data_IF_736000400670
#
_entry.id   IF_736000400670
#
_cell.length_a   1.000
_cell.length_b   1.000
_cell.length_c   1.000
_cell.angle_alpha   90.00
_cell.angle_beta   90.00
_cell.angle_gamma   90.00
#
_symmetry.space_group_name_H-M   'P 1'
#
loop_
_entity.id
_entity.type
_entity.pdbx_description
1 polymer ?
#
# COMPACT_ATOMS: atom_id res chain seq x y z
N UNK A 1 3.96 23.05 14.72
CA UNK A 1 4.81 21.50 14.93
C UNK A 1 3.24 20.88 15.06
N UNK A 2 3.89 19.54 14.07
CA UNK A 2 2.56 18.57 14.40
C UNK A 2 3.56 17.74 15.74
N UNK A 3 2.12 17.18 16.49
CA UNK A 3 1.99 16.67 17.71
C UNK A 3 2.23 15.40 17.57
N UNK A 4 3.05 14.49 18.34
CA UNK A 4 2.94 13.00 17.98
C UNK A 4 1.75 12.21 19.28
N UNK A 5 1.18 11.40 19.20
CA UNK A 5 0.28 10.67 19.96
C UNK A 5 0.60 9.55 19.47
N UNK A 6 0.64 8.53 20.81
CA UNK A 6 1.44 7.10 20.83
C UNK A 6 0.10 6.04 20.91
N UNK A 7 -0.61 5.79 20.13
CA UNK A 7 -1.62 4.24 20.56
C UNK A 7 -0.56 3.36 20.50
N UNK A 8 -0.96 2.56 21.48
CA UNK A 8 -0.63 1.27 21.98
C UNK A 8 -0.85 0.25 20.73
N UNK A 9 -0.31 0.11 20.02
CA UNK A 9 -0.40 -1.01 18.80
C UNK A 9 -0.28 -0.97 17.75
N UNK A 10 0.05 1.15 17.72
CA UNK A 10 -1.12 1.46 15.99
C UNK A 10 0.63 1.94 15.77
N UNK A 11 0.38 2.48 14.54
CA UNK A 11 1.87 3.53 13.86
C UNK A 11 1.60 5.09 14.57
N UNK A 12 2.75 5.74 14.53
CA UNK A 12 2.90 7.12 15.19
C UNK A 12 1.93 7.52 14.18
N UNK A 13 0.57 8.26 14.76
CA UNK A 13 -0.18 9.33 14.45
C UNK A 13 0.16 10.91 14.41
N UNK A 14 0.02 11.54 13.61
CA UNK A 14 0.80 13.44 13.71
C UNK A 14 -0.43 13.72 13.47
N UNK A 15 -0.28 14.90 14.40
CA UNK A 15 -1.50 16.13 14.03
C UNK A 15 -1.23 17.62 13.79
N UNK A 16 -1.77 17.65 13.05
CA UNK A 16 -1.97 19.48 12.99
C UNK A 16 -2.90 19.93 13.50
N UNK A 17 -3.23 21.12 14.59
CA UNK A 17 -4.23 21.20 15.54
C UNK A 17 -4.42 19.99 15.95
N UNK A 18 -5.73 19.76 16.03
CA UNK A 18 -6.59 18.56 15.63
C UNK A 18 -6.78 17.91 14.79
N UNK A 19 -6.39 17.86 13.52
CA UNK A 19 -6.72 17.08 12.27
C UNK A 19 -5.11 16.33 12.20
N UNK A 20 -6.10 15.02 11.91
CA UNK A 20 -5.04 14.05 12.20
C UNK A 20 -4.42 13.95 10.79
N UNK A 21 -2.73 13.73 10.66
CA UNK A 21 -1.97 13.82 9.07
C UNK A 21 -1.12 12.36 9.06
N UNK A 22 -1.68 11.94 8.22
CA UNK A 22 -1.09 10.61 7.27
C UNK A 22 -0.26 10.96 6.18
N UNK A 23 -0.47 11.40 5.52
CA UNK A 23 0.47 11.95 4.24
C UNK A 23 0.70 13.74 4.16
N UNK A 24 2.41 13.77 4.22
CA UNK A 24 2.41 15.19 3.92
C UNK A 24 2.87 15.00 2.14
N UNK A 25 2.43 16.38 1.81
CA UNK A 25 2.63 17.02 0.11
C UNK A 25 3.56 17.74 0.28
N UNK A 26 4.62 17.92 -0.28
CA UNK A 26 5.39 18.85 -0.28
C UNK A 26 6.43 19.50 -1.62
N UNK A 27 6.26 20.76 -2.04
CA UNK A 27 7.65 20.65 -3.29
C UNK A 27 8.80 21.66 -2.73
N UNK A 28 9.25 21.85 -3.11
CA UNK A 28 10.68 21.83 -2.76
C UNK A 28 12.57 21.59 -4.04
N UNK A 29 13.08 22.40 -3.50
CA UNK A 29 14.08 22.23 -4.01
C UNK A 29 15.33 21.07 -3.50
N UNK A 30 15.51 20.47 -4.49
CA UNK A 30 16.75 19.16 -3.80
C UNK A 30 17.82 19.75 -3.45
N UNK A 31 18.34 19.85 -2.12
CA UNK A 31 19.61 20.53 -1.35
C UNK A 31 20.61 19.61 -1.54
N UNK A 32 20.44 18.51 -1.18
CA UNK A 32 21.23 17.30 -1.21
C UNK A 32 21.19 15.94 -1.38
N UNK A 33 21.67 15.26 -1.95
CA UNK A 33 21.26 13.49 -2.67
C UNK A 33 22.10 12.85 -1.74
N UNK A 34 22.24 11.99 -0.99
CA UNK A 34 22.70 10.98 -0.15
C UNK A 34 22.27 9.42 -0.79
N UNK A 35 23.40 8.73 -0.74
CA UNK A 35 23.46 7.02 -0.78
C UNK A 35 23.78 7.01 0.66
N UNK A 36 22.37 6.06 1.77
CA UNK A 36 23.01 5.86 2.64
C UNK A 36 23.49 4.36 2.86
N UNK A 37 22.82 3.49 2.31
CA UNK A 37 22.85 1.97 1.49
C UNK A 37 22.85 1.42 0.45
N UNK A 38 22.76 0.78 0.35
CA UNK A 38 21.81 -0.36 -1.16
C UNK A 38 20.70 -0.17 -1.09
N UNK A 39 20.02 0.07 0.13
CA UNK A 39 18.40 -0.07 0.69
C UNK A 39 17.59 1.04 0.64
N UNK A 40 18.82 2.66 0.79
CA UNK A 40 18.20 3.59 1.32
C UNK A 40 19.21 4.74 0.42
N UNK A 41 18.64 5.78 -0.40
CA UNK A 41 18.69 7.06 -0.37
C UNK A 41 17.23 7.78 -0.12
N UNK A 42 18.50 8.88 0.02
CA UNK A 42 18.02 9.96 1.07
C UNK A 42 17.88 11.49 -0.03
N UNK A 43 16.57 12.34 -0.39
CA UNK A 43 16.94 13.68 -0.91
C UNK A 43 16.49 14.52 -0.02
N UNK A 44 17.29 15.58 0.25
CA UNK A 44 16.71 16.01 1.60
C UNK A 44 16.34 17.66 0.51
N UNK A 45 14.91 18.31 1.07
CA UNK A 45 14.20 19.44 0.40
C UNK A 45 14.17 20.31 1.30
N UNK A 46 14.20 21.50 0.36
CA UNK A 46 14.02 22.79 1.11
C UNK A 46 12.72 23.46 0.35
N UNK A 47 12.00 23.93 0.88
CA UNK A 47 10.67 24.93 0.44
C UNK A 47 11.06 26.34 0.98
N UNK A 48 11.74 26.27 1.47
CA UNK A 48 11.95 28.23 1.77
C UNK A 48 11.36 28.67 3.04
N UNK A 49 10.76 27.27 3.92
CA UNK A 49 10.17 28.08 5.35
C UNK A 49 11.04 28.38 6.46
N UNK A 50 12.26 27.84 6.00
CA UNK A 50 13.48 27.60 7.60
C UNK A 50 14.00 26.68 7.92
N UNK A 51 13.56 25.41 7.44
CA UNK A 51 13.72 23.85 7.74
C UNK A 51 13.44 23.49 6.69
N UNK A 52 14.93 22.07 6.74
CA UNK A 52 14.86 21.41 5.72
C UNK A 52 14.22 19.58 5.66
N UNK A 53 13.43 18.52 4.89
CA UNK A 53 13.18 17.64 5.72
C UNK A 53 14.20 16.35 4.40
N UNK A 54 14.22 15.53 5.09
CA UNK A 54 14.42 14.40 4.07
C UNK A 54 14.06 13.63 3.94
N UNK A 55 13.99 13.08 2.63
CA UNK A 55 12.78 12.17 2.05
C UNK A 55 13.55 10.90 1.58
N UNK A 56 13.33 10.29 2.45
CA UNK A 56 13.29 8.48 1.86
C UNK A 56 12.89 7.82 0.91
N UNK A 57 13.93 7.22 0.24
CA UNK A 57 13.73 6.09 -0.69
C UNK A 57 14.27 4.74 -0.63
N UNK A 58 13.07 3.87 -0.65
CA UNK A 58 13.31 2.49 -0.84
C UNK A 58 13.69 1.88 -1.68
N UNK A 59 14.96 1.28 -2.19
CA UNK A 59 15.63 0.31 -3.31
C UNK A 59 14.83 -0.79 -3.08
N UNK A 60 14.13 -1.67 -4.20
CA UNK A 60 13.69 -2.78 -4.12
C UNK A 60 15.50 -3.54 -3.87
N UNK A 61 15.33 -4.66 -2.79
CA UNK A 61 16.06 -5.47 -2.39
C UNK A 61 16.15 -6.39 -3.64
N UNK A 62 17.58 -7.01 -4.35
CA UNK A 62 17.68 -7.91 -5.48
C UNK A 62 16.95 -9.27 -5.69
N UNK A 63 16.43 -9.67 -4.51
CA UNK A 63 15.41 -10.85 -4.54
C UNK A 63 13.89 -10.61 -4.97
N UNK A 64 13.64 -9.28 -4.78
CA UNK A 64 12.14 -8.90 -4.97
C UNK A 64 12.37 -7.91 -6.42
N UNK A 65 13.16 -7.19 -6.95
CA UNK A 65 13.73 -6.82 -8.30
C UNK A 65 13.45 -7.56 -9.60
N UNK A 66 12.54 -7.76 -10.19
CA UNK A 66 12.56 -8.22 -11.62
C UNK A 66 12.20 -7.39 -12.58
N UNK A 67 13.05 -6.76 -13.53
CA UNK A 67 13.53 -5.86 -14.82
C UNK A 67 11.60 -6.10 -15.47
N UNK A 68 11.10 -7.30 -15.37
CA UNK A 68 10.39 -7.58 -16.30
C UNK A 68 8.94 -7.18 -15.84
N UNK A 69 8.79 -7.32 -14.37
CA UNK A 69 7.02 -7.16 -13.77
C UNK A 69 7.35 -6.12 -13.00
N UNK A 70 8.45 -5.47 -12.74
CA UNK A 70 9.06 -4.45 -11.80
C UNK A 70 9.43 -3.20 -12.66
N UNK A 71 8.36 -2.03 -12.42
CA UNK A 71 8.83 -0.73 -13.50
C UNK A 71 9.89 0.08 -13.37
N UNK A 72 10.57 -0.37 -11.99
CA UNK A 72 11.60 0.66 -11.52
C UNK A 72 12.38 -0.01 -10.44
N UNK A 73 13.63 0.06 -10.02
CA UNK A 73 14.19 -0.64 -8.78
C UNK A 73 14.57 -0.02 -7.40
N UNK A 74 13.06 0.63 -7.37
CA UNK A 74 12.68 1.49 -5.88
C UNK A 74 11.29 1.05 -5.68
N UNK A 75 10.31 0.67 -4.39
CA UNK A 75 9.09 1.08 -3.72
C UNK A 75 8.14 2.02 -4.52
N UNK A 76 8.40 2.86 -5.78
CA UNK A 76 7.83 4.08 -6.15
C UNK A 76 7.97 3.87 -7.89
N UNK A 77 7.11 3.44 -8.85
CA UNK A 77 7.03 3.34 -9.87
C UNK A 77 7.92 3.77 -11.17
N UNK A 78 8.22 5.29 -10.54
CA UNK A 78 8.87 6.15 -11.75
C UNK A 78 9.89 6.64 -11.40
N UNK A 79 10.46 6.21 -10.58
CA UNK A 79 11.58 6.40 -9.51
C UNK A 79 12.86 5.32 -9.38
N UNK A 80 13.93 5.75 -10.39
CA UNK A 80 15.20 4.92 -9.80
C UNK A 80 16.32 5.34 -9.69
N UNK A 81 16.95 4.48 -8.74
CA UNK A 81 18.28 4.74 -8.10
C UNK A 81 18.76 4.30 -9.17
N UNK A 82 20.27 4.14 -9.63
CA UNK A 82 21.70 3.80 -10.05
C UNK A 82 22.70 3.98 -9.19
N UNK A 83 23.40 2.94 -9.11
CA UNK A 83 24.81 2.97 -7.93
C UNK A 83 25.60 2.00 -8.26
N UNK A 84 26.49 2.75 -8.33
CA UNK A 84 27.47 1.88 -9.16
C UNK A 84 29.00 2.36 -9.05
N UNK A 85 30.44 1.64 -9.66
CA UNK A 85 31.44 2.33 -9.10
C UNK A 85 31.82 3.64 -9.82
N UNK A 86 31.75 4.76 -9.81
CA UNK A 86 31.57 6.01 -10.03
C UNK A 86 30.28 6.48 -10.39
N UNK A 87 29.35 6.17 -10.33
CA UNK A 87 28.01 6.59 -10.63
C UNK A 87 26.91 6.35 -9.95
N UNK A 88 26.54 7.70 -9.19
CA UNK A 88 25.09 7.63 -8.83
C UNK A 88 24.11 8.56 -9.00
N UNK A 89 22.63 7.89 -9.63
CA UNK A 89 22.09 8.60 -9.95
C UNK A 89 20.51 8.69 -9.79
N UNK A 90 20.05 9.45 -9.58
CA UNK A 90 18.57 9.54 -8.89
C UNK A 90 17.68 9.73 -10.19
N UNK A 91 16.85 9.07 -10.91
CA UNK A 91 16.01 9.51 -12.45
C UNK A 91 14.04 9.58 -11.87
N UNK A 92 13.47 10.08 -12.33
CA UNK A 92 12.27 10.35 -12.44
C UNK A 92 11.58 10.43 -13.19
N UNK A 93 10.82 9.80 -13.90
CA UNK A 93 10.16 9.51 -15.72
C UNK A 93 11.59 9.50 -16.43
N UNK A 94 12.72 9.07 -16.31
CA UNK A 94 13.89 9.29 -16.74
C UNK A 94 14.52 10.31 -16.70
N UNK A 95 14.14 11.44 -16.20
CA UNK A 95 14.76 12.72 -15.75
C UNK A 95 16.12 13.04 -14.33
N UNK A 96 17.12 12.95 -14.68
CA UNK A 96 17.84 13.03 -13.44
C UNK A 96 18.10 14.18 -11.93
N UNK A 97 17.37 13.63 -11.35
CA UNK A 97 16.93 14.80 -10.27
C UNK A 97 18.26 14.74 -9.45
N UNK A 98 19.18 15.57 -9.06
CA UNK A 98 19.97 16.61 -8.61
C UNK A 98 19.98 17.72 -7.72
N UNK A 99 21.16 17.93 -7.18
CA UNK A 99 20.85 19.60 -6.35
C UNK A 99 20.43 20.43 -7.51
N UNK A 100 19.60 21.09 -6.93
CA UNK A 100 19.05 22.24 -7.57
C UNK A 100 17.92 21.64 -8.33
N UNK A 101 17.27 20.87 -8.20
CA UNK A 101 16.08 20.12 -9.27
C UNK A 101 14.67 20.43 -8.33
N UNK A 102 13.42 21.13 -8.90
CA UNK A 102 12.50 21.13 -7.94
C UNK A 102 11.49 19.99 -8.19
N UNK A 103 11.21 19.53 -6.87
CA UNK A 103 10.42 18.50 -7.05
C UNK A 103 9.33 18.64 -6.03
N UNK A 104 8.41 17.80 -6.57
CA UNK A 104 6.98 17.74 -5.63
C UNK A 104 6.68 16.08 -5.49
N UNK A 105 6.66 15.94 -4.15
CA UNK A 105 6.47 14.78 -2.96
C UNK A 105 5.82 14.82 -2.51
N UNK A 106 5.06 13.10 -2.22
CA UNK A 106 3.82 12.66 -1.57
C UNK A 106 4.57 11.48 -0.81
N UNK A 107 4.61 11.82 0.73
CA UNK A 107 4.78 10.30 1.59
C UNK A 107 4.10 10.41 3.03
N UNK A 108 4.73 9.28 3.64
CA UNK A 108 3.95 8.81 5.21
C UNK A 108 4.86 9.82 6.23
N UNK A 109 4.91 9.85 7.16
CA UNK A 109 5.77 10.56 8.36
C UNK A 109 6.27 9.50 8.35
N UNK A 110 7.84 9.25 8.85
CA UNK A 110 8.39 8.37 9.53
C UNK A 110 9.71 9.08 10.53
N UNK A 111 10.66 8.38 11.17
CA UNK A 111 11.01 8.69 12.20
C UNK A 111 12.57 8.14 12.52
N UNK A 112 13.67 8.54 12.24
CA UNK A 112 14.94 7.72 12.40
C UNK A 112 15.87 8.57 13.23
N UNK A 113 15.98 8.15 14.66
CA UNK A 113 17.15 8.75 15.58
C UNK A 113 16.46 9.92 16.21
N UNK A 114 15.29 10.27 16.25
CA UNK A 114 14.44 11.66 16.71
C UNK A 114 14.47 12.08 15.61
N UNK A 115 14.68 12.35 14.69
CA UNK A 115 14.26 13.33 13.54
C UNK A 115 13.73 12.42 12.60
N UNK A 116 12.52 13.61 11.86
CA UNK A 116 11.72 13.29 11.19
C UNK A 116 11.67 13.40 9.76
N UNK A 117 11.46 12.02 8.99
CA UNK A 117 11.80 12.11 7.46
C UNK A 117 10.36 11.57 7.06
N UNK A 118 10.60 11.69 5.27
CA UNK A 118 9.15 11.76 4.76
C UNK A 118 9.94 9.88 4.07
N UNK A 119 9.22 9.15 4.29
CA UNK A 119 8.60 8.24 3.34
C UNK A 119 8.10 8.32 2.27
N UNK A 120 8.96 8.48 1.59
CA UNK A 120 8.34 8.35 -0.36
C UNK A 120 6.88 7.31 -0.59
N UNK A 121 6.15 8.05 -1.06
CA UNK A 121 5.00 7.56 -1.86
C UNK A 121 4.93 7.68 -3.04
N UNK A 122 4.56 8.71 -3.42
CA UNK A 122 5.03 9.50 -4.72
C UNK A 122 6.21 10.73 -5.08
N UNK A 123 6.14 10.90 -6.49
CA UNK A 123 7.73 12.32 -6.76
C UNK A 123 7.13 12.60 -8.39
N UNK A 124 7.66 13.95 -8.31
CA UNK A 124 7.22 14.62 -9.75
C UNK A 124 8.41 15.61 -9.39
N UNK A 125 9.28 15.41 -11.19
CA UNK A 125 9.96 16.70 -10.99
C UNK A 125 8.93 17.81 -11.55
N UNK A 126 9.22 18.74 -11.47
CA UNK A 126 8.08 20.31 -11.74
C UNK A 126 9.65 21.12 -12.58
N UNK A 127 9.03 21.05 -13.90
CA UNK A 127 10.11 22.18 -14.46
C UNK A 127 9.71 23.30 -14.91
N UNK A 128 8.28 24.10 -14.60
CA UNK A 128 8.14 25.24 -14.55
C UNK A 128 8.02 26.50 -12.52
N UNK A 129 8.71 27.51 -13.01
CA UNK A 129 8.07 28.14 -11.69
C UNK A 129 6.69 29.05 -11.43
N UNK A 130 5.77 28.67 -12.52
CA UNK A 130 4.51 28.73 -12.73
C UNK A 130 3.54 27.24 -12.12
N UNK A 131 4.35 25.83 -12.21
CA UNK A 131 3.49 24.90 -11.50
C UNK A 131 3.88 25.09 -10.07
N UNK A 132 5.04 25.85 -10.01
CA UNK A 132 5.77 25.76 -8.31
C UNK A 132 4.65 26.65 -7.70
N UNK A 133 4.57 27.93 -8.21
CA UNK A 133 3.74 29.39 -7.46
C UNK A 133 2.30 28.60 -7.60
N UNK A 134 1.67 28.15 -8.39
CA UNK A 134 0.20 26.91 -8.43
C UNK A 134 -0.39 26.02 -6.98
N UNK A 135 1.48 25.24 -6.94
CA UNK A 135 1.35 24.24 -5.77
C UNK A 135 1.39 25.43 -4.23
N UNK A 136 2.00 26.61 -4.36
CA UNK A 136 1.97 26.94 -3.06
C UNK A 136 0.92 28.17 -2.91
N UNK A 137 0.05 28.64 -4.30
CA UNK A 137 -1.13 29.40 -3.89
C UNK A 137 -2.09 28.09 -3.37
N UNK A 138 -2.29 26.62 -4.04
CA UNK A 138 -3.39 26.17 -3.52
C UNK A 138 -3.07 25.13 -1.85
N UNK A 139 -1.48 25.11 -1.92
CA UNK A 139 -1.42 24.95 -0.30
C UNK A 139 -1.37 25.96 1.14
N UNK A 140 -1.00 27.54 0.52
CA UNK A 140 -1.66 28.51 1.12
C UNK A 140 -3.26 28.61 1.40
N UNK A 141 -3.87 28.41 0.46
CA UNK A 141 -5.55 28.10 0.48
C UNK A 141 -5.94 27.14 1.89
N UNK A 142 -4.82 25.76 1.22
CA UNK A 142 -5.48 24.53 2.32
C UNK A 142 -5.15 24.56 3.70
N UNK A 143 -4.05 25.43 3.69
CA UNK A 143 -3.44 25.96 5.22
C UNK A 143 -4.56 27.25 5.69
N UNK A 144 -5.18 27.95 4.94
CA UNK A 144 -5.98 28.83 5.19
C UNK A 144 -7.21 28.55 6.10
N UNK A 145 -8.15 27.71 5.06
CA UNK A 145 -9.14 27.30 5.03
C UNK A 145 -9.53 25.90 5.68
N UNK A 146 -8.46 25.40 5.53
CA UNK A 146 -9.13 23.52 6.19
C UNK A 146 -7.61 23.37 7.28
N UNK A 147 -6.62 23.77 7.55
CA UNK A 147 -5.60 23.44 8.31
C UNK A 147 -5.68 24.21 9.62
N UNK A 148 -5.98 25.95 9.34
CA UNK A 148 -5.72 26.97 9.85
C UNK A 148 -7.07 26.93 11.05
N UNK A 149 -7.76 26.01 10.88
CA UNK A 149 -9.10 25.99 11.69
C UNK A 149 -9.08 24.61 12.17
N UNK A 150 -9.41 24.47 13.53
CA UNK A 150 -9.56 23.32 14.39
C UNK A 150 -10.93 22.28 13.69
N UNK A 151 -10.57 21.35 13.20
CA UNK A 151 -11.35 20.01 12.82
C UNK A 151 -12.62 20.18 13.62
N UNK A 152 -14.11 20.62 13.43
CA UNK A 152 -15.22 20.25 14.26
C UNK A 152 -15.95 19.16 13.73
N UNK A 153 -16.61 18.48 14.44
CA UNK A 153 -17.75 17.72 14.04
C UNK A 153 -18.71 17.84 14.62
N UNK A 154 -19.80 18.37 14.53
CA UNK A 154 -21.01 18.74 15.18
C UNK A 154 -21.97 17.44 15.78
N UNK A 155 -22.78 17.45 16.64
CA UNK A 155 -22.67 16.59 17.35
C UNK A 155 -24.04 15.76 16.35
N UNK A 156 -24.97 16.56 15.18
CA UNK A 156 -26.07 16.07 14.37
C UNK A 156 -24.93 15.10 13.31
N UNK A 157 -24.02 16.11 12.63
CA UNK A 157 -22.89 14.90 12.01
C UNK A 157 -22.51 13.49 12.67
N UNK A 158 -22.03 13.77 13.78
CA UNK A 158 -21.46 12.48 14.60
C UNK A 158 -22.50 11.82 14.90
N UNK A 159 -23.49 12.12 15.06
CA UNK A 159 -24.68 11.19 15.35
C UNK A 159 -25.12 10.50 14.37
N UNK A 160 -24.72 11.11 13.01
CA UNK A 160 -24.92 10.67 11.51
C UNK A 160 -24.42 9.23 11.12
N UNK A 161 -23.02 10.13 11.68
CA UNK A 161 -21.83 8.82 11.12
C UNK A 161 -21.59 7.64 11.97
N UNK A 162 -22.44 7.94 13.09
CA UNK A 162 -21.94 6.47 14.50
C UNK A 162 -23.42 5.78 13.54
N UNK A 163 -24.55 6.36 12.85
CA UNK A 163 -25.93 5.41 12.88
C UNK A 163 -25.29 5.05 11.21
N UNK A 164 -24.56 5.76 10.71
CA UNK A 164 -24.30 4.94 8.76
C UNK A 164 -22.96 4.08 9.60
N UNK A 165 -22.15 3.88 10.00
CA UNK A 165 -20.89 3.24 10.55
C UNK A 165 -21.72 1.61 11.31
N UNK A 166 -22.57 1.83 11.93
CA UNK A 166 -23.67 0.58 12.62
C UNK A 166 -23.95 0.33 11.87
N UNK A 167 -25.14 0.88 10.78
CA UNK A 167 -25.83 0.28 9.20
C UNK A 167 -24.62 -0.25 8.70
N UNK A 168 -23.46 0.12 8.24
CA UNK A 168 -22.46 -0.77 7.65
C UNK A 168 -21.99 -1.56 8.09
N UNK A 169 -21.40 -1.73 9.65
CA UNK A 169 -21.16 -3.21 10.09
C UNK A 169 -22.31 -4.36 10.07
N UNK A 170 -23.51 -3.88 10.29
CA UNK A 170 -24.92 -4.41 10.65
C UNK A 170 -24.60 -5.01 8.85
N UNK A 171 -24.37 -4.48 8.27
CA UNK A 171 -24.50 -5.05 6.60
C UNK A 171 -23.53 -6.02 6.18
N UNK A 172 -22.41 -5.76 6.90
CA UNK A 172 -21.40 -6.68 6.74
C UNK A 172 -21.31 -8.23 7.28
N UNK A 173 -21.66 -8.03 8.66
CA UNK A 173 -22.13 -9.45 9.41
C UNK A 173 -23.05 -9.74 8.72
N UNK A 174 -23.97 -9.67 7.78
CA UNK A 174 -25.16 -10.08 7.66
C UNK A 174 -24.32 -10.61 6.28
N UNK A 175 -24.16 -9.99 5.49
CA UNK A 175 -23.30 -10.79 4.13
C UNK A 175 -22.05 -11.71 4.52
N UNK A 176 -21.48 -11.54 5.59
CA UNK A 176 -20.43 -12.67 5.85
C UNK A 176 -21.49 -13.83 6.15
N UNK A 177 -22.15 -13.35 7.05
CA UNK A 177 -23.18 -14.68 7.79
C UNK A 177 -23.66 -15.71 5.96
N UNK A 178 -24.46 -14.85 5.55
CA UNK A 178 -24.84 -15.23 3.86
C UNK A 178 -24.45 -15.62 3.33
N UNK A 179 -22.11 -15.59 3.44
CA UNK A 179 -21.54 -16.10 2.71
C UNK A 179 -20.87 -17.83 3.30
N UNK A 180 -20.83 -17.66 4.50
CA UNK A 180 -20.41 -18.84 5.44
C UNK A 180 -21.98 -19.74 4.81
N UNK A 181 -23.22 -19.19 5.09
CA UNK A 181 -24.30 -20.39 4.97
C UNK A 181 -24.05 -20.78 3.58
N UNK A 182 -23.77 -20.19 2.31
CA UNK A 182 -23.58 -20.77 1.23
C UNK A 182 -22.26 -21.67 1.02
N UNK A 183 -21.68 -20.91 1.52
CA UNK A 183 -19.89 -21.88 1.77
C UNK A 183 -20.19 -23.23 2.21
N UNK A 184 -20.81 -23.54 3.52
CA UNK A 184 -21.03 -24.46 3.93
C UNK A 184 -22.03 -25.52 2.94
N UNK A 185 -23.56 -25.05 2.43
CA UNK A 185 -23.93 -25.67 1.50
C UNK A 185 -23.29 -26.39 0.45
N UNK A 186 -22.31 -26.00 0.01
CA UNK A 186 -21.58 -25.99 -1.14
C UNK A 186 -21.00 -26.90 -0.60
N UNK A 187 -19.47 -26.97 0.61
CA UNK A 187 -19.15 -28.24 0.34
C UNK A 187 -19.73 -29.41 0.87
N UNK A 188 -21.20 -29.25 1.68
CA UNK A 188 -22.00 -30.22 1.52
C UNK A 188 -22.31 -31.26 0.35
N UNK A 189 -22.64 -29.94 -0.37
CA UNK A 189 -23.66 -30.88 -1.69
C UNK A 189 -21.87 -31.93 -2.40
N UNK A 190 -20.95 -30.84 -2.10
CA UNK A 190 -19.82 -31.64 -2.81
C UNK A 190 -19.37 -32.83 -2.10
N UNK A 191 -19.66 -33.38 -0.82
CA UNK A 191 -18.96 -34.35 0.39
C UNK A 191 -20.58 -34.90 -0.33
N UNK A 192 -21.70 -34.99 -0.46
CA UNK A 192 -22.95 -35.95 -0.97
C UNK A 192 -22.43 -36.38 -2.27
N UNK A 193 -22.11 -35.49 -3.45
CA UNK A 193 -21.39 -35.98 -4.28
C UNK A 193 -20.31 -36.84 -4.16
N UNK A 194 -19.80 -36.61 -3.77
CA UNK A 194 -18.01 -37.17 -3.76
C UNK A 194 -18.76 -38.45 -3.15
N UNK A 195 -19.35 -38.63 -2.11
CA UNK A 195 -19.83 -40.21 -1.46
C UNK A 195 -20.56 -40.71 -2.93
N UNK A 196 -21.77 -40.05 -3.11
CA UNK A 196 -22.65 -41.11 -4.31
C UNK A 196 -21.64 -41.68 -5.69
N UNK A 197 -20.20 -40.69 -5.82
CA UNK A 197 -19.08 -41.25 -6.91
C UNK A 197 -18.71 -42.46 -6.03
N UNK A 198 -18.86 -42.50 -4.93
CA UNK A 198 -17.46 -43.60 -4.90
C UNK A 198 -18.49 -44.87 -4.53
N UNK A 199 -19.78 -44.79 -4.06
CA UNK A 199 -20.57 -45.79 -3.93
C UNK A 199 -21.09 -46.16 -5.39
N UNK A 200 -21.28 -45.42 -6.18
CA UNK A 200 -21.41 -46.14 -7.67
C UNK A 200 -20.01 -46.82 -8.32
N UNK A 201 -19.01 -46.28 -8.26
CA UNK A 201 -17.48 -46.64 -8.33
C UNK A 201 -17.66 -48.25 -7.48
N UNK A 202 -17.33 -48.36 -6.32
CA UNK A 202 -17.55 -49.62 -5.19
C UNK A 202 -18.47 -50.51 -6.36
N UNK A 203 -19.91 -50.23 -6.12
CA UNK A 203 -20.70 -50.84 -7.14
C UNK A 203 -20.52 -51.92 -8.24
N UNK A 204 -19.40 -51.03 -9.21
CA UNK A 204 -19.01 -51.30 -10.47
C UNK A 204 -18.02 -51.98 -10.33
N UNK A 205 -16.98 -52.00 -9.28
CA UNK A 205 -16.05 -52.72 -9.04
C UNK A 205 -15.97 -54.28 -8.69
N UNK A 206 -16.90 -54.30 -7.61
CA UNK A 206 -17.69 -55.56 -7.11
C UNK A 206 -18.41 -56.61 -8.41
N UNK A 207 -19.07 -55.39 -9.43
CA UNK A 207 -19.68 -55.89 -10.57
C UNK A 207 -18.34 -56.73 -11.31
N UNK A 208 -17.04 -55.85 -11.47
CA UNK A 208 -16.44 -56.29 -12.20
C UNK A 208 -15.29 -57.98 -11.74
N UNK A 209 -15.13 -57.91 -10.69
CA UNK A 209 -14.99 -59.13 -9.72
C UNK A 209 -15.27 -59.91 -9.99
N UNK A 210 -17.40 -59.66 -9.63
CA UNK A 210 -17.88 -61.17 -10.01
C UNK A 210 -17.51 -61.64 -11.23
N UNK A 211 -16.98 -60.71 -12.22
CA UNK A 211 -17.16 -61.42 -13.51
C UNK A 211 -16.13 -61.94 -14.01
N UNK A 212 -15.11 -61.46 -13.59
CA UNK A 212 -13.96 -61.70 -13.69
C UNK A 212 -13.58 -63.32 -12.53
N UNK A 213 -13.51 -63.37 -11.75
CA UNK A 213 -14.71 -64.55 -11.62
C UNK A 213 -14.68 -65.94 -11.97
N UNK A 214 -15.77 -65.28 -12.71
CA UNK A 214 -17.01 -66.23 -13.90
C UNK A 214 -15.61 -66.55 -15.19
N UNK A 215 -14.96 -65.73 -15.62
CA UNK A 215 -13.79 -65.19 -16.77
C UNK A 215 -12.80 -66.58 -16.15
N UNK A 216 -12.35 -66.58 -15.10
CA UNK A 216 -11.07 -67.49 -14.53
C UNK A 216 -11.86 -68.91 -14.35
N UNK A 217 -12.73 -69.02 -13.73
CA UNK A 217 -13.52 -70.26 -13.75
C UNK A 217 -13.87 -71.18 -15.02
N UNK A 218 -13.72 -70.52 -16.03
CA UNK A 218 -13.42 -70.92 -17.26
C UNK A 218 -12.52 -71.17 -17.90
N UNK A 219 -11.27 -70.90 -17.06
CA UNK A 219 -10.25 -70.26 -17.69
C UNK A 219 -8.60 -71.54 -17.02
N UNK A 220 -9.47 -72.88 -16.61
CA UNK A 220 -8.56 -74.03 -16.17
C UNK A 220 -9.56 -75.15 -16.62
N UNK A 221 -8.46 -75.21 -17.89
CA UNK A 221 -8.16 -76.77 -18.35
C UNK A 221 -6.96 -76.91 -19.38
#
# INVERSE_FOLDING_TARGET
MASRQLQKGGQPQYFYLNHPVRYIYLIGVVVAVNEINLRYTTLTLDDGSGDTLEVKIKRLPPELYNPVDSPSNTEVDNLDVLSGLGRFDVTVDGHTVDVGTVIKVKGTISEFRGLKQLELKRIWVVSTTDEEVKFWKALATFKKETLGKPWHLSSTEGEKLKKRLKFEQRKAREYERQRAVHEAKKIEQRKARAEYVAQKEAKYEMRRRKEEIIMNAGALI
#
